data_IF_444490442174
#
_entry.id   IF_444490442174
#
_cell.length_a   1.000
_cell.length_b   1.000
_cell.length_c   1.000
_cell.angle_alpha   90.00
_cell.angle_beta   90.00
_cell.angle_gamma   90.00
#
_symmetry.space_group_name_H-M   'P 1'
#
loop_
_entity.id
_entity.type
_entity.pdbx_description
1 polymer ?
#
# COMPACT_ATOMS: atom_id res chain seq x y z
N UNK A 1 14.37 -13.21 -0.74
CA UNK A 1 14.92 -13.04 0.45
C UNK A 1 14.68 -13.44 1.17
N UNK A 2 15.60 -13.64 2.49
CA UNK A 2 15.78 -14.64 3.69
C UNK A 2 15.05 -14.14 5.16
N UNK A 3 14.60 -14.12 5.88
CA UNK A 3 13.65 -13.69 7.24
C UNK A 3 14.58 -12.44 7.89
N UNK A 4 15.90 -13.10 7.97
CA UNK A 4 17.35 -12.19 8.72
C UNK A 4 17.75 -10.72 7.70
N UNK A 5 17.52 -11.15 6.57
CA UNK A 5 17.36 -10.07 5.37
C UNK A 5 16.50 -8.94 5.54
N UNK A 6 15.01 -9.43 5.58
CA UNK A 6 13.90 -8.46 5.97
C UNK A 6 14.04 -7.95 7.44
N UNK A 7 14.93 -8.58 8.43
CA UNK A 7 15.07 -8.02 9.70
C UNK A 7 15.48 -6.88 9.62
N UNK A 8 16.64 -7.09 8.64
CA UNK A 8 17.72 -5.90 8.74
C UNK A 8 17.25 -4.88 7.86
N UNK A 9 15.85 -4.94 6.84
CA UNK A 9 16.13 -3.93 5.80
C UNK A 9 14.51 -3.45 6.59
N UNK A 10 13.76 -4.06 8.00
CA UNK A 10 12.93 -3.08 8.58
C UNK A 10 13.75 -2.69 9.93
N UNK A 11 15.01 -2.92 10.03
CA UNK A 11 16.22 -1.74 11.17
C UNK A 11 16.60 -0.72 10.23
N UNK A 12 17.00 -1.20 9.10
CA UNK A 12 17.01 0.06 8.58
C UNK A 12 15.90 1.30 8.18
N UNK A 13 14.95 0.67 7.36
CA UNK A 13 13.80 1.38 7.19
C UNK A 13 13.54 2.35 8.21
N UNK A 14 13.46 1.57 9.79
CA UNK A 14 13.10 2.51 10.92
C UNK A 14 13.66 4.01 11.00
N UNK A 15 15.49 3.68 10.66
CA UNK A 15 16.28 4.46 11.32
C UNK A 15 16.27 5.15 10.12
N UNK A 16 16.43 5.08 8.58
CA UNK A 16 15.89 6.51 7.84
C UNK A 16 14.96 6.95 8.24
N UNK A 17 13.98 6.31 8.19
CA UNK A 17 12.78 7.89 8.94
C UNK A 17 12.90 8.44 9.71
N UNK A 18 13.81 8.12 10.28
CA UNK A 18 14.02 9.35 11.62
C UNK A 18 15.59 10.46 11.34
N UNK A 19 16.33 9.27 10.47
CA UNK A 19 17.46 10.73 9.90
C UNK A 19 16.88 11.50 8.90
N UNK A 20 15.98 10.99 8.13
CA UNK A 20 16.08 11.48 6.47
C UNK A 20 14.58 12.38 6.76
N UNK A 21 13.54 12.04 7.13
CA UNK A 21 12.35 12.51 7.22
C UNK A 21 12.28 14.05 8.55
N UNK A 22 11.56 15.17 8.28
CA UNK A 22 11.52 16.05 9.01
C UNK A 22 10.75 15.95 10.19
N UNK A 23 9.58 15.25 9.78
CA UNK A 23 9.10 15.44 10.88
C UNK A 23 7.89 13.94 10.91
N UNK A 24 8.83 12.68 10.96
CA UNK A 24 7.65 11.83 10.73
C UNK A 24 7.06 11.11 11.64
N UNK A 25 6.32 11.77 12.91
CA UNK A 25 5.09 11.37 14.09
C UNK A 25 4.55 12.31 13.93
N UNK A 26 4.23 13.50 13.05
CA UNK A 26 3.21 14.06 13.28
C UNK A 26 1.98 13.97 13.22
N UNK A 27 1.29 12.57 12.97
CA UNK A 27 -0.21 12.36 12.47
C UNK A 27 0.17 10.75 14.05
N UNK A 28 1.15 10.13 13.85
CA UNK A 28 1.47 9.06 14.90
C UNK A 28 2.44 9.01 15.77
N UNK A 29 2.24 8.41 16.70
CA UNK A 29 3.78 8.79 17.62
C UNK A 29 4.41 7.68 17.82
N UNK A 30 5.71 7.99 17.25
CA UNK A 30 6.33 6.74 17.37
C UNK A 30 6.16 5.05 17.68
N UNK A 31 5.87 5.62 18.91
CA UNK A 31 5.55 3.81 19.76
C UNK A 31 4.79 3.14 18.81
N UNK A 32 3.61 3.72 18.10
CA UNK A 32 2.82 3.44 17.71
C UNK A 32 2.92 2.41 15.91
N UNK A 33 4.00 3.58 15.52
CA UNK A 33 5.32 2.88 14.16
C UNK A 33 5.83 1.88 14.68
N UNK A 34 6.68 1.71 15.90
CA UNK A 34 7.50 0.88 16.29
C UNK A 34 6.82 -0.26 17.00
N UNK A 35 5.78 -0.33 17.40
CA UNK A 35 4.60 -1.12 17.50
C UNK A 35 3.94 -2.08 16.19
N UNK A 36 3.90 -1.47 14.90
CA UNK A 36 3.69 -1.76 14.02
C UNK A 36 4.66 -2.74 13.05
N UNK A 37 6.02 -2.04 12.92
CA UNK A 37 7.44 -2.27 12.36
C UNK A 37 7.07 -4.12 13.34
N UNK A 38 7.29 -3.84 14.55
CA UNK A 38 7.53 -5.34 15.60
C UNK A 38 6.66 -6.38 14.85
N UNK A 39 5.12 -6.10 15.06
CA UNK A 39 4.07 -6.99 14.41
C UNK A 39 4.36 -7.32 13.01
N UNK A 40 5.17 -6.88 12.21
CA UNK A 40 5.39 -7.08 10.77
C UNK A 40 6.60 -8.16 10.99
N UNK A 41 7.96 -7.70 11.70
CA UNK A 41 8.96 -8.40 12.01
C UNK A 41 8.55 -10.01 12.36
N UNK A 42 7.43 -10.10 13.75
CA UNK A 42 7.01 -11.28 13.95
C UNK A 42 6.44 -12.30 13.18
N UNK A 43 5.69 -12.11 11.91
CA UNK A 43 4.51 -12.35 10.96
C UNK A 43 5.76 -12.50 9.60
N UNK A 44 7.37 -12.23 9.67
CA UNK A 44 8.01 -12.22 8.72
C UNK A 44 8.04 -13.80 8.20
N UNK A 45 8.10 -14.75 8.95
CA UNK A 45 8.33 -16.08 8.74
C UNK A 45 6.90 -17.02 7.87
N UNK A 46 5.91 -16.01 8.10
CA UNK A 46 4.90 -16.60 7.27
C UNK A 46 4.37 -15.74 6.07
N UNK A 47 5.04 -14.85 5.55
CA UNK A 47 4.79 -13.84 4.72
C UNK A 47 5.36 -13.71 3.59
N UNK A 48 4.34 -13.91 2.33
CA UNK A 48 5.69 -13.87 1.07
C UNK A 48 6.01 -12.62 0.92
N UNK A 49 7.18 -12.21 0.21
CA UNK A 49 7.77 -10.88 -0.15
C UNK A 49 6.91 -9.70 -0.61
N UNK A 50 5.18 -10.32 -1.10
CA UNK A 50 4.61 -9.45 -1.49
C UNK A 50 3.70 -8.63 -0.29
N UNK A 51 3.36 -9.73 0.63
CA UNK A 51 3.01 -9.15 1.91
C UNK A 51 3.32 -8.40 3.12
N UNK A 52 4.92 -8.85 2.59
CA UNK A 52 5.91 -7.84 3.46
C UNK A 52 5.50 -6.68 3.08
N UNK A 53 5.95 -6.22 1.45
CA UNK A 53 6.66 -5.31 1.10
C UNK A 53 4.49 -4.10 0.90
N UNK A 54 3.46 -5.04 1.06
CA UNK A 54 2.22 -4.40 1.14
C UNK A 54 1.82 -3.71 2.46
N UNK A 55 2.26 -4.54 3.93
CA UNK A 55 2.51 -4.33 5.29
C UNK A 55 3.25 -2.67 5.30
N UNK A 56 4.51 -3.22 4.48
CA UNK A 56 5.76 -1.80 4.81
C UNK A 56 4.75 -0.51 4.36
N UNK A 57 3.97 -0.52 2.93
CA UNK A 57 3.02 0.47 2.59
C UNK A 57 2.05 1.33 3.80
N UNK A 58 1.53 0.40 4.28
CA UNK A 58 0.50 0.10 5.25
C UNK A 58 1.66 1.44 6.43
N UNK A 59 2.42 1.14 6.87
CA UNK A 59 3.47 1.39 7.71
C UNK A 59 3.59 2.76 7.26
N UNK A 60 3.97 3.02 5.94
CA UNK A 60 4.70 4.14 5.22
C UNK A 60 3.32 5.43 5.22
N UNK A 61 2.60 4.72 5.05
CA UNK A 61 1.16 5.40 5.25
C UNK A 61 0.99 6.39 6.15
N UNK A 62 1.71 6.13 7.62
CA UNK A 62 1.54 6.62 8.85
C UNK A 62 2.10 7.69 8.86
N UNK A 63 3.56 8.18 7.25
CA UNK A 63 4.11 9.05 7.91
C UNK A 63 3.30 10.44 7.05
N UNK A 64 3.62 10.46 5.80
CA UNK A 64 2.62 11.81 5.22
C UNK A 64 2.60 11.62 3.84
N UNK A 65 1.82 12.27 2.46
CA UNK A 65 1.57 11.58 1.45
C UNK A 65 2.13 12.12 0.36
N UNK A 66 3.97 12.43 0.63
CA UNK A 66 4.97 12.56 -0.06
C UNK A 66 5.84 11.50 0.42
N UNK A 67 5.72 10.76 1.36
CA UNK A 67 6.94 9.78 1.26
C UNK A 67 6.07 8.08 1.20
N UNK A 68 6.57 7.67 0.07
CA UNK A 68 5.90 6.33 -0.15
C UNK A 68 6.91 5.13 -0.91
N UNK A 69 6.38 3.95 -0.87
CA UNK A 69 7.47 2.96 -1.51
C UNK A 69 6.47 2.98 -3.03
N UNK A 70 7.57 2.85 -3.60
CA UNK A 70 7.84 2.97 -5.09
C UNK A 70 6.97 1.66 -6.06
N UNK A 71 6.02 1.26 -5.60
CA UNK A 71 5.42 0.15 -5.92
C UNK A 71 5.62 -0.56 -7.47
N UNK A 72 5.69 0.41 -8.07
CA UNK A 72 6.16 0.20 -10.05
C UNK A 72 7.31 0.13 -10.17
N UNK A 73 8.72 0.14 -9.54
CA UNK A 73 9.67 0.43 -9.94
C UNK A 73 10.35 -0.80 -9.52
N UNK A 74 11.90 -1.05 -9.89
CA UNK A 74 12.66 -1.85 -9.31
C UNK A 74 13.13 -2.01 -8.36
N UNK A 75 13.03 -3.14 -6.98
CA UNK A 75 13.08 -4.16 -7.48
C UNK A 75 11.50 -4.65 -7.47
N UNK A 76 10.51 -3.68 -6.94
CA UNK A 76 9.20 -4.11 -6.24
C UNK A 76 8.88 -4.31 -7.79
N UNK A 77 8.35 -4.02 -8.79
CA UNK A 77 7.58 -4.22 -10.11
C UNK A 77 6.03 -4.72 -10.04
N UNK A 78 5.23 -4.02 -8.93
CA UNK A 78 3.80 -4.68 -8.99
C UNK A 78 3.47 -3.99 -10.46
N UNK A 79 2.30 -4.91 -11.04
CA UNK A 79 1.87 -4.84 -12.22
C UNK A 79 0.38 -3.86 -11.81
N UNK A 80 0.11 -3.04 -13.35
CA UNK A 80 -1.52 -2.45 -12.88
C UNK A 80 -2.15 -3.45 -14.06
N UNK A 81 -3.06 -3.48 -13.86
CA UNK A 81 -4.29 -3.70 -14.51
C UNK A 81 -4.45 -2.55 -15.29
N UNK A 82 -4.56 -2.77 -16.62
CA UNK A 82 -5.22 -1.87 -18.20
C UNK A 82 -6.27 -0.51 -18.16
N UNK A 83 -6.58 -0.52 -16.47
CA UNK A 83 -8.28 0.22 -16.38
C UNK A 83 -7.88 0.95 -15.10
N UNK A 84 -8.17 1.87 -15.36
CA UNK A 84 -8.16 3.61 -14.44
C UNK A 84 -9.70 4.09 -14.13
N UNK A 85 -9.70 3.89 -12.75
CA UNK A 85 -10.96 4.21 -12.28
C UNK A 85 -10.79 5.30 -11.27
N UNK A 86 -12.27 5.68 -11.02
CA UNK A 86 -12.02 7.03 -10.36
C UNK A 86 -13.84 6.73 -9.47
N UNK A 87 -13.46 7.76 -8.32
CA UNK A 87 -14.10 7.83 -7.52
C UNK A 87 -15.39 9.32 -7.18
N UNK A 88 -16.18 9.31 -7.67
CA UNK A 88 -17.13 10.14 -7.86
C UNK A 88 -18.14 10.33 -6.49
N UNK A 89 -19.14 10.83 -6.31
CA UNK A 89 -19.63 10.79 -5.32
C UNK A 89 -20.95 9.90 -5.42
N UNK A 90 -21.48 9.65 -6.56
CA UNK A 90 -22.24 8.32 -6.84
C UNK A 90 -21.49 6.92 -7.09
N UNK A 91 -20.52 6.77 -7.50
CA UNK A 91 -19.31 5.63 -7.20
C UNK A 91 -18.46 5.85 -7.78
N UNK A 92 -17.79 4.26 -7.86
CA UNK A 92 -16.16 4.14 -8.76
C UNK A 92 -16.88 3.78 -10.15
N UNK A 93 -16.22 4.63 -10.85
CA UNK A 93 -16.66 4.27 -12.08
C UNK A 93 -15.27 4.05 -13.37
N UNK A 94 -15.24 2.95 -14.35
CA UNK A 94 -14.11 2.86 -15.09
C UNK A 94 -13.85 4.64 -15.92
N UNK A 95 -13.04 4.96 -15.90
CA UNK A 95 -12.78 6.75 -16.73
C UNK A 95 -11.76 6.09 -17.61
N UNK A 96 -10.76 5.42 -18.09
CA UNK A 96 -9.83 4.62 -18.99
C UNK A 96 -9.23 3.58 -18.79
N UNK A 97 -9.10 3.45 -20.32
CA UNK A 97 -9.09 1.17 -20.22
C UNK A 97 -8.18 1.26 -21.81
N UNK A 98 -7.09 0.56 -21.68
CA UNK A 98 -6.75 0.08 -23.02
C UNK A 98 -7.11 -1.18 -23.20
N UNK A 99 -6.82 -1.78 -24.51
CA UNK A 99 -7.36 -2.74 -25.66
C UNK A 99 -7.39 -4.03 -24.32
N UNK A 100 -8.06 -4.94 -24.15
CA UNK A 100 -9.90 -4.99 -25.03
C UNK A 100 -10.72 -4.32 -24.29
N UNK A 101 -10.56 -3.50 -22.83
CA UNK A 101 -11.66 -2.96 -22.56
C UNK A 101 -12.41 -2.05 -22.26
N UNK A 102 -11.97 -1.09 -23.76
CA UNK A 102 -12.48 0.49 -23.84
C UNK A 102 -14.03 0.47 -24.09
N UNK A 103 -14.55 -1.14 -24.87
CA UNK A 103 -16.35 -0.74 -24.25
C UNK A 103 -16.50 -0.63 -23.13
N UNK A 104 -15.73 -0.84 -22.13
CA UNK A 104 -16.55 -0.66 -20.32
C UNK A 104 -16.59 0.52 -19.67
N UNK A 105 -15.71 1.51 -20.66
CA UNK A 105 -15.51 3.36 -20.16
C UNK A 105 -16.90 3.70 -19.81
N UNK A 106 -17.09 3.96 -18.87
CA UNK A 106 -18.18 4.49 -17.76
C UNK A 106 -18.74 3.73 -17.18
N UNK A 107 -18.36 2.60 -17.45
CA UNK A 107 -19.13 1.30 -16.10
C UNK A 107 -18.69 1.66 -14.84
N UNK A 108 -19.69 1.25 -14.09
CA UNK A 108 -19.15 1.35 -12.68
C UNK A 108 -18.79 0.32 -12.17
N UNK A 109 -17.69 0.23 -11.29
CA UNK A 109 -17.39 -1.02 -10.51
C UNK A 109 -18.28 -1.00 -9.54
N UNK A 110 -19.09 -2.28 -9.45
CA UNK A 110 -19.93 -2.75 -7.68
C UNK A 110 -18.71 -3.58 -7.02
N UNK A 111 -18.26 -4.34 -7.37
CA UNK A 111 -17.72 -5.57 -6.73
C UNK A 111 -16.10 -6.12 -7.74
N UNK A 112 -15.42 -6.29 -6.98
CA UNK A 112 -13.74 -6.79 -7.20
C UNK A 112 -13.87 -8.03 -6.71
N UNK A 113 -13.88 -9.34 -7.57
CA UNK A 113 -14.01 -10.48 -6.83
C UNK A 113 -15.58 -10.74 -6.40
N UNK A 114 -15.16 -11.34 -4.72
CA UNK A 114 -16.63 -11.74 -4.28
C UNK A 114 -17.49 -10.59 -3.51
N UNK A 115 -16.41 -9.35 -3.09
CA UNK A 115 -16.31 -8.11 -2.45
C UNK A 115 -16.85 -6.41 -3.05
N UNK A 116 -17.95 -6.76 -2.02
CA UNK A 116 -18.25 -5.33 -2.49
C UNK A 116 -17.49 -4.05 -2.87
N UNK A 117 -17.62 -2.88 -3.68
CA UNK A 117 -16.40 -1.87 -4.00
C UNK A 117 -16.18 -1.21 -2.59
N UNK A 118 -17.52 -0.85 -1.91
CA UNK A 118 -17.43 -0.22 -0.57
C UNK A 118 -16.53 -1.08 0.18
N UNK A 119 -16.47 -2.39 0.50
CA UNK A 119 -15.77 -3.38 1.53
C UNK A 119 -14.01 -3.19 0.89
N UNK A 120 -14.13 -3.71 -0.18
CA UNK A 120 -12.66 -2.80 -0.67
C UNK A 120 -11.73 -1.82 -0.39
N UNK A 121 -12.67 -0.71 -1.20
CA UNK A 121 -12.10 0.68 -0.23
C UNK A 121 -11.85 1.01 1.18
N UNK A 122 -12.78 0.59 1.81
CA UNK A 122 -12.12 0.50 3.36
C UNK A 122 -11.64 0.14 3.45
N UNK A 123 -11.34 -1.80 2.94
CA UNK A 123 -9.33 -2.32 3.37
C UNK A 123 -8.72 -1.87 2.88
N UNK A 124 -8.86 -0.69 1.60
CA UNK A 124 -7.43 -0.09 1.80
C UNK A 124 -7.29 1.23 2.00
N UNK A 125 -7.99 1.98 2.73
CA UNK A 125 -7.97 3.05 3.49
C UNK A 125 -6.65 2.88 4.55
N UNK A 126 -5.97 1.72 5.37
CA UNK A 126 -4.97 1.96 5.79
C UNK A 126 -3.73 2.30 5.13
N UNK A 127 -3.40 1.85 3.91
CA UNK A 127 -2.65 2.23 2.75
C UNK A 127 -2.65 3.54 2.22
N UNK A 128 -3.75 4.46 2.12
CA UNK A 128 -4.04 5.79 1.47
C UNK A 128 -3.24 6.62 2.40
N UNK A 129 -1.93 7.85 2.58
CA UNK A 129 -1.22 8.51 3.25
C UNK A 129 -2.67 9.72 3.65
#
# INVERSE_FOLDING_TARGET
>A
VAVDEWLADLAYFRERIDQLHPNPYYRVPAATYDAKLAALAADLPNLSETEIIVRLTEIMAFVDGHSSIHLLDDPVNFQLYPLQFYSFADGVFLINAQAPFEEYIGGQLLRVGNRPVAAVLAALQPYIP
#
